data_IF_912024593778
#
_entry.id   IF_912024593778
#
_cell.length_a   1.000
_cell.length_b   1.000
_cell.length_c   1.000
_cell.angle_alpha   90.00
_cell.angle_beta   90.00
_cell.angle_gamma   90.00
#
_symmetry.space_group_name_H-M   'P 1'
#
loop_
_entity.id
_entity.type
_entity.pdbx_description
1 polymer ?
#
# COMPACT_ATOMS: atom_id res chain seq x y z
N UNK A 1 6.55 -6.82 12.34
CA UNK A 1 7.85 -5.97 11.90
C UNK A 1 7.70 -5.87 13.58
N UNK A 2 8.31 -5.85 14.18
CA UNK A 2 8.83 -5.64 15.94
C UNK A 2 9.50 -4.13 16.33
N UNK A 3 9.36 -3.73 16.97
CA UNK A 3 9.82 -3.37 17.92
C UNK A 3 11.10 -3.34 18.13
N UNK A 4 12.23 -2.69 17.81
CA UNK A 4 14.02 -3.46 17.63
C UNK A 4 14.45 -4.08 19.07
N UNK A 5 15.13 -4.92 18.93
CA UNK A 5 15.53 -5.99 20.40
C UNK A 5 14.36 -6.42 21.40
N UNK A 6 13.21 -6.50 20.97
CA UNK A 6 12.38 -6.78 21.59
C UNK A 6 11.31 -7.98 20.40
N UNK A 7 10.56 -8.88 20.95
CA UNK A 7 9.51 -9.73 20.91
C UNK A 7 7.93 -9.02 20.55
N UNK A 8 7.92 -7.65 20.86
CA UNK A 8 6.50 -6.67 20.95
C UNK A 8 6.56 -6.72 19.11
N UNK A 9 5.36 -7.44 18.82
CA UNK A 9 5.02 -7.44 17.76
C UNK A 9 4.41 -5.92 17.34
N UNK A 10 4.58 -5.14 16.26
CA UNK A 10 3.91 -3.86 15.89
C UNK A 10 2.97 -3.68 14.47
N UNK A 11 3.49 -4.61 13.99
CA UNK A 11 2.40 -4.70 12.54
C UNK A 11 2.98 -6.23 11.86
N UNK A 12 1.53 -6.56 10.99
CA UNK A 12 2.07 -7.48 10.22
C UNK A 12 1.51 -7.68 9.06
N UNK A 13 2.39 -8.01 7.93
CA UNK A 13 1.44 -8.19 6.39
C UNK A 13 1.68 -9.45 5.68
N UNK A 14 0.60 -10.34 5.24
CA UNK A 14 0.94 -10.89 4.34
C UNK A 14 1.37 -10.25 3.07
N UNK A 15 1.81 -10.72 2.07
CA UNK A 15 2.48 -10.52 0.91
C UNK A 15 2.76 -11.94 -0.10
N UNK A 16 2.52 -11.77 -1.12
CA UNK A 16 2.66 -12.40 -2.48
C UNK A 16 3.25 -12.37 -3.49
N UNK A 17 3.80 -13.35 -4.09
CA UNK A 17 4.92 -12.44 -5.31
C UNK A 17 4.89 -13.38 -6.41
N UNK A 18 5.88 -13.49 -7.36
CA UNK A 18 5.56 -13.93 -8.64
C UNK A 18 5.78 -15.82 -8.16
N UNK A 19 6.80 -16.03 -7.25
CA UNK A 19 6.65 -17.25 -6.84
C UNK A 19 5.49 -18.49 -6.24
N UNK A 20 4.80 -17.86 -6.17
CA UNK A 20 3.12 -17.88 -5.99
C UNK A 20 2.50 -18.51 -7.50
N UNK A 21 2.93 -17.72 -8.40
CA UNK A 21 2.27 -17.93 -9.71
C UNK A 21 3.17 -19.48 -10.50
N UNK A 22 4.60 -19.05 -10.13
CA UNK A 22 5.45 -20.03 -11.01
C UNK A 22 5.20 -21.44 -10.38
N UNK A 23 5.14 -21.57 -8.78
CA UNK A 23 4.95 -22.78 -8.16
C UNK A 23 4.12 -23.87 -8.65
N UNK A 24 3.04 -23.31 -9.57
CA UNK A 24 1.90 -23.82 -10.37
C UNK A 24 2.04 -24.37 -11.32
N UNK A 25 3.72 -23.97 -11.90
CA UNK A 25 3.65 -24.38 -12.90
C UNK A 25 4.87 -25.57 -13.90
N UNK A 26 4.47 -25.91 -14.76
CA UNK A 26 5.32 -27.55 -14.90
C UNK A 26 6.61 -27.38 -14.11
N UNK A 27 6.94 -26.55 -15.05
CA UNK A 27 8.90 -26.40 -15.02
C UNK A 27 8.89 -26.35 -13.41
N UNK A 28 8.14 -25.91 -12.02
CA UNK A 28 8.57 -25.68 -10.58
C UNK A 28 8.65 -27.44 -10.29
N UNK A 29 8.36 -28.48 -10.95
CA UNK A 29 8.60 -29.75 -10.61
C UNK A 29 10.19 -30.28 -10.74
N UNK A 30 10.90 -29.25 -11.71
CA UNK A 30 12.14 -30.17 -11.82
C UNK A 30 12.84 -28.44 -11.80
N UNK A 31 12.91 -27.62 -12.16
CA UNK A 31 13.76 -26.50 -11.84
C UNK A 31 13.65 -25.46 -10.47
N UNK A 32 14.89 -25.13 -10.14
CA UNK A 32 15.40 -23.96 -9.19
C UNK A 32 15.06 -22.76 -9.94
N UNK A 33 14.09 -21.64 -9.27
CA UNK A 33 14.34 -20.41 -9.96
C UNK A 33 14.12 -19.76 -8.65
N UNK A 34 14.84 -18.41 -8.67
CA UNK A 34 14.95 -17.67 -7.89
C UNK A 34 14.34 -15.99 -7.81
N UNK A 35 13.52 -15.51 -7.27
CA UNK A 35 12.83 -14.17 -7.74
C UNK A 35 13.22 -13.31 -6.31
N UNK A 36 13.79 -12.08 -7.49
CA UNK A 36 13.88 -10.69 -6.62
C UNK A 36 12.26 -10.20 -6.24
N UNK A 37 12.29 -9.54 -5.18
CA UNK A 37 11.09 -9.65 -4.46
C UNK A 37 11.35 -7.59 -3.42
N UNK A 38 10.45 -7.39 -3.30
CA UNK A 38 10.23 -6.13 -2.46
C UNK A 38 9.23 -5.93 -1.75
N UNK A 39 9.44 -6.01 -0.54
CA UNK A 39 8.15 -5.67 0.43
C UNK A 39 8.36 -4.18 1.12
N UNK A 40 7.30 -3.61 0.81
CA UNK A 40 6.49 -2.47 1.72
C UNK A 40 6.26 -2.58 2.97
N UNK A 41 6.97 -1.84 3.73
CA UNK A 41 6.67 -1.68 5.32
C UNK A 41 6.02 -0.44 5.45
N UNK A 42 5.10 -0.03 6.46
CA UNK A 42 5.31 1.40 7.07
C UNK A 42 6.59 1.94 7.40
N UNK A 43 6.55 3.50 6.80
CA UNK A 43 7.91 4.38 7.48
C UNK A 43 8.09 4.22 9.21
N UNK A 44 8.99 3.58 9.77
CA UNK A 44 8.87 3.30 11.13
C UNK A 44 9.25 4.75 11.83
N UNK A 45 8.54 5.45 12.46
CA UNK A 45 9.20 6.17 13.61
C UNK A 45 10.13 5.81 14.43
N UNK A 46 10.57 4.61 15.23
CA UNK A 46 11.26 4.13 15.74
C UNK A 46 11.83 2.66 15.43
N UNK A 47 13.42 2.81 15.70
CA UNK A 47 14.11 1.61 15.28
C UNK A 47 13.15 -0.05 14.96
N UNK A 48 13.14 -0.72 14.19
CA UNK A 48 12.32 -1.36 14.53
C UNK A 48 12.94 -2.70 13.87
N UNK A 49 12.38 -4.02 14.30
CA UNK A 49 13.00 -5.41 13.04
C UNK A 49 12.09 -6.15 12.14
N UNK A 50 12.61 -5.99 11.11
CA UNK A 50 11.62 -6.51 10.14
C UNK A 50 12.33 -7.85 10.17
N UNK A 51 10.94 -8.90 10.51
CA UNK A 51 11.11 -10.47 10.29
C UNK A 51 10.14 -11.06 9.37
N UNK A 52 10.96 -11.93 8.45
CA UNK A 52 10.41 -12.47 6.98
C UNK A 52 9.99 -13.68 7.78
N UNK A 53 8.91 -13.84 7.47
CA UNK A 53 7.98 -15.78 8.42
C UNK A 53 7.64 -16.06 7.01
N UNK A 54 8.10 -17.86 7.06
CA UNK A 54 7.15 -18.37 6.50
C UNK A 54 6.55 -19.60 7.03
N UNK A 55 5.50 -20.29 6.25
CA UNK A 55 4.57 -21.12 6.68
C UNK A 55 5.49 -22.72 6.33
N UNK A 56 5.59 -23.61 6.95
CA UNK A 56 5.91 -24.64 6.95
C UNK A 56 4.78 -25.68 6.27
N UNK A 57 5.08 -26.83 5.94
CA UNK A 57 3.68 -28.07 5.45
C UNK A 57 3.33 -28.64 6.78
N UNK A 58 3.79 -28.49 8.23
CA UNK A 58 2.68 -28.52 9.36
C UNK A 58 1.98 -27.10 9.81
N UNK A 59 2.14 -25.90 8.99
CA UNK A 59 1.75 -24.90 9.13
C UNK A 59 1.77 -23.83 10.37
N UNK A 60 3.34 -24.56 10.60
CA UNK A 60 3.69 -23.61 12.06
C UNK A 60 4.81 -21.94 10.93
N UNK A 61 4.66 -21.01 11.66
CA UNK A 61 5.40 -19.62 11.02
C UNK A 61 6.83 -19.92 11.71
N UNK A 62 7.65 -19.85 10.60
CA UNK A 62 9.03 -19.95 11.14
C UNK A 62 9.94 -18.59 10.49
N UNK A 63 10.98 -18.08 11.40
CA UNK A 63 11.37 -16.67 11.12
C UNK A 63 12.84 -17.32 9.99
N UNK A 64 12.50 -16.36 8.22
CA UNK A 64 13.63 -17.22 7.67
C UNK A 64 14.94 -15.93 8.22
N UNK A 65 14.14 -14.58 8.16
CA UNK A 65 15.14 -13.70 8.10
C UNK A 65 15.05 -12.45 8.64
N UNK A 66 15.91 -11.75 9.38
CA UNK A 66 15.65 -10.98 10.39
C UNK A 66 16.42 -9.69 9.91
N UNK A 67 15.75 -8.12 9.77
CA UNK A 67 16.42 -7.37 9.72
C UNK A 67 16.24 -5.83 10.68
N UNK A 68 17.80 -5.50 10.90
CA UNK A 68 17.13 -3.87 12.13
C UNK A 68 17.05 -3.10 10.88
N UNK A 69 15.78 -1.96 11.04
CA UNK A 69 15.65 -0.73 10.49
C UNK A 69 15.86 0.14 11.53
N UNK A 70 17.03 1.51 11.62
CA UNK A 70 16.60 2.60 11.96
C UNK A 70 16.27 3.65 10.80
N UNK A 71 15.06 4.46 11.24
CA UNK A 71 14.84 5.78 10.45
C UNK A 71 15.69 7.08 10.48
N UNK A 72 17.06 6.63 11.34
CA UNK A 72 18.18 7.65 11.39
C UNK A 72 19.49 7.45 9.83
N UNK A 73 18.95 5.69 9.89
CA UNK A 73 20.16 5.35 8.88
C UNK A 73 20.60 6.16 7.57
N UNK A 74 21.59 6.42 6.94
CA UNK A 74 21.70 7.21 6.20
C UNK A 74 21.83 7.01 4.90
N UNK A 75 21.35 5.29 4.51
CA UNK A 75 20.32 4.93 3.21
C UNK A 75 18.93 5.14 3.42
N UNK A 76 18.13 5.50 4.89
CA UNK A 76 17.28 5.30 4.61
C UNK A 76 16.98 7.00 3.82
N UNK A 77 15.78 7.27 2.53
CA UNK A 77 15.31 8.36 3.00
C UNK A 77 13.95 8.68 2.84
N UNK A 78 14.01 9.87 3.98
CA UNK A 78 12.96 10.40 4.12
C UNK A 78 12.27 11.82 3.35
N UNK A 79 11.44 11.21 2.71
CA UNK A 79 10.35 12.42 1.47
C UNK A 79 9.09 12.62 2.49
N UNK A 80 9.30 12.89 3.49
CA UNK A 80 7.52 13.11 4.17
C UNK A 80 7.22 14.82 3.82
N UNK A 81 7.73 15.39 2.87
CA UNK A 81 7.24 16.51 2.00
C UNK A 81 7.53 17.01 1.06
N UNK A 82 7.07 15.79 0.39
CA UNK A 82 6.81 15.58 -1.40
C UNK A 82 5.85 16.74 -1.96
N UNK A 83 5.34 18.00 -0.85
CA UNK A 83 4.80 19.42 -1.13
C UNK A 83 3.66 18.98 -2.13
N UNK A 84 2.71 17.49 -1.51
CA UNK A 84 1.79 17.87 -2.08
C UNK A 84 0.31 17.71 -1.62
N UNK A 85 -0.67 17.94 -1.97
CA UNK A 85 -1.82 18.54 -0.85
C UNK A 85 -2.78 17.47 -0.69
N UNK A 86 -3.49 17.19 0.22
CA UNK A 86 -3.85 15.57 0.56
C UNK A 86 -5.61 16.31 0.80
N UNK A 87 -6.18 15.73 0.18
CA UNK A 87 -8.21 15.99 0.00
C UNK A 87 -8.88 15.09 1.29
N UNK A 88 -9.13 15.49 2.45
CA UNK A 88 -9.99 14.16 3.50
C UNK A 88 -11.52 14.44 3.07
N UNK A 89 -11.30 12.91 2.22
CA UNK A 89 -13.24 12.61 1.58
C UNK A 89 -13.66 11.94 2.85
N UNK A 90 -13.03 11.56 3.66
CA UNK A 90 -14.00 11.03 5.05
C UNK A 90 -12.96 10.51 6.05
N UNK A 91 -13.84 10.79 7.08
CA UNK A 91 -12.85 10.64 8.50
C UNK A 91 -13.32 10.57 9.30
N UNK A 92 -13.60 9.29 9.53
CA UNK A 92 -14.53 8.23 10.62
C UNK A 92 -13.63 8.22 11.78
N UNK A 93 -12.93 7.91 12.21
CA UNK A 93 -12.00 7.42 13.47
C UNK A 93 -10.42 8.35 13.07
N UNK A 94 -9.81 9.43 14.01
CA UNK A 94 -8.85 9.78 14.09
C UNK A 94 -7.34 8.85 14.69
N UNK A 95 -8.20 8.28 15.39
CA UNK A 95 -7.16 7.06 15.57
C UNK A 95 -6.88 5.94 14.72
N UNK A 96 -5.80 6.21 13.79
CA UNK A 96 -5.50 5.28 12.71
C UNK A 96 -4.93 3.79 13.07
N UNK A 97 -4.89 3.58 14.32
CA UNK A 97 -4.68 2.07 15.13
C UNK A 97 -5.78 1.61 15.25
N UNK A 98 -7.01 2.24 15.20
CA UNK A 98 -8.04 1.65 14.92
C UNK A 98 -9.18 1.80 13.74
N UNK A 99 -8.73 2.31 12.57
CA UNK A 99 -9.45 2.45 11.49
C UNK A 99 -8.56 1.76 10.23
N UNK A 100 -9.35 1.96 9.31
CA UNK A 100 -9.09 1.46 8.06
C UNK A 100 -9.05 2.34 7.09
N UNK A 101 -7.47 2.59 6.94
CA UNK A 101 -7.11 3.80 6.24
C UNK A 101 -7.23 3.69 4.61
N UNK A 102 -7.48 4.54 3.72
CA UNK A 102 -8.21 4.43 2.11
C UNK A 102 -7.35 5.26 1.67
N UNK A 103 -6.34 5.23 0.72
CA UNK A 103 -6.05 6.24 -0.16
C UNK A 103 -5.74 6.16 -1.27
N UNK A 104 -6.63 7.18 -2.47
CA UNK A 104 -6.93 7.17 -3.58
C UNK A 104 -6.08 8.24 -4.19
N UNK A 105 -5.18 7.99 -5.44
CA UNK A 105 -4.06 8.16 -6.06
C UNK A 105 -4.74 8.69 -7.29
N UNK A 106 -4.70 9.77 -8.23
CA UNK A 106 -5.40 10.36 -9.35
C UNK A 106 -4.74 9.67 -10.28
N UNK A 107 -5.20 8.88 -11.34
CA UNK A 107 -4.58 8.54 -12.38
C UNK A 107 -5.02 9.29 -13.62
N UNK A 108 -4.58 10.32 -14.53
CA UNK A 108 -5.38 11.04 -15.67
C UNK A 108 -5.63 11.72 -15.47
N UNK A 109 -5.78 12.63 -13.99
CA UNK A 109 -6.49 14.08 -14.05
C UNK A 109 -5.24 14.51 -13.98
N UNK A 110 -5.40 15.71 -14.87
CA UNK A 110 -4.44 17.18 -15.08
C UNK A 110 -4.39 18.09 -13.94
N UNK A 111 -3.55 18.95 -13.94
CA UNK A 111 -3.99 19.67 -12.77
C UNK A 111 -5.04 20.65 -12.69
N UNK A 112 -5.66 20.76 -13.56
CA UNK A 112 -7.40 21.61 -14.25
C UNK A 112 -8.16 20.67 -13.59
N UNK A 113 -8.08 19.45 -13.73
CA UNK A 113 -8.78 18.64 -13.18
C UNK A 113 -8.87 17.83 -11.85
N UNK A 114 -8.01 18.48 -10.89
CA UNK A 114 -8.47 18.27 -9.67
C UNK A 114 -9.41 18.72 -8.91
N UNK A 115 -10.33 19.91 -9.19
CA UNK A 115 -11.61 19.76 -9.10
C UNK A 115 -12.34 18.57 -9.02
N UNK A 116 -12.09 17.66 -10.00
CA UNK A 116 -13.38 16.74 -10.65
C UNK A 116 -12.20 15.59 -9.53
N UNK A 117 -11.50 15.34 -9.85
CA UNK A 117 -10.60 14.17 -8.79
C UNK A 117 -11.55 14.36 -7.27
N UNK A 118 -11.35 15.70 -7.07
CA UNK A 118 -12.21 16.02 -5.37
C UNK A 118 -13.63 15.26 -5.59
N UNK A 119 -14.37 15.49 -6.85
CA UNK A 119 -15.54 14.90 -6.48
C UNK A 119 -15.80 13.53 -6.95
N UNK A 120 -14.83 13.31 -7.44
CA UNK A 120 -14.70 11.54 -8.08
C UNK A 120 -14.39 10.92 -6.35
N UNK A 121 -14.01 11.57 -5.60
CA UNK A 121 -12.97 11.15 -4.36
C UNK A 121 -14.57 11.68 -3.40
N UNK A 122 -15.27 12.26 -3.35
CA UNK A 122 -16.70 11.89 -2.57
C UNK A 122 -17.84 11.26 -3.44
N UNK A 123 -17.54 10.93 -4.36
CA UNK A 123 -19.19 10.01 -5.18
C UNK A 123 -18.18 8.65 -4.66
N UNK A 124 -16.91 8.29 -4.67
CA UNK A 124 -16.74 6.89 -4.18
C UNK A 124 -16.79 6.72 -2.62
N UNK A 125 -16.52 7.61 -1.66
CA UNK A 125 -17.13 7.46 -0.32
C UNK A 125 -18.76 7.58 -0.54
N UNK A 126 -19.40 7.96 -1.17
CA UNK A 126 -20.38 7.86 -1.08
C UNK A 126 -21.01 6.65 -1.98
N UNK A 127 -20.61 5.88 -2.78
CA UNK A 127 -20.68 4.63 -3.50
C UNK A 127 -19.99 3.75 -2.48
N UNK A 128 -18.91 3.44 -2.04
CA UNK A 128 -18.93 2.54 -0.98
C UNK A 128 -19.66 2.32 0.51
N UNK A 129 -20.15 3.11 1.03
CA UNK A 129 -21.20 3.66 2.26
C UNK A 129 -22.39 2.98 1.76
N UNK A 130 -22.61 2.91 0.43
CA UNK A 130 -23.94 2.49 0.03
C UNK A 130 -24.36 0.87 0.39
N UNK A 131 -23.08 0.39 0.41
CA UNK A 131 -23.28 -1.60 0.21
C UNK A 131 -22.70 -1.52 1.89
N UNK A 132 -23.79 -3.08 1.96
CA UNK A 132 -23.23 -3.95 3.46
C UNK A 132 -22.14 -4.59 2.87
N UNK A 133 -21.13 -4.54 4.11
CA UNK A 133 -21.44 -4.31 5.21
C UNK A 133 -20.71 -2.84 5.47
N UNK A 134 -20.03 -2.08 4.48
CA UNK A 134 -19.38 -0.86 5.00
C UNK A 134 -20.25 -0.12 4.93
N UNK A 135 -21.09 0.32 5.08
CA UNK A 135 -22.49 1.12 5.52
C UNK A 135 -22.70 1.28 7.31
N UNK A 136 -22.08 0.10 7.82
CA UNK A 136 -22.45 0.28 8.98
C UNK A 136 -21.17 0.54 9.61
N UNK A 137 -19.98 -0.07 9.27
CA UNK A 137 -18.66 0.36 9.73
C UNK A 137 -18.25 1.77 8.96
N UNK A 138 -18.65 2.84 8.99
CA UNK A 138 -18.17 3.89 8.17
C UNK A 138 -17.65 4.76 8.90
N UNK A 139 -17.52 4.59 10.12
CA UNK A 139 -16.96 5.31 11.54
C UNK A 139 -15.78 4.76 11.81
N UNK A 140 -15.28 3.25 10.94
CA UNK A 140 -14.18 2.65 10.88
C UNK A 140 -13.40 3.04 9.72
N UNK A 141 -13.74 3.94 8.98
CA UNK A 141 -13.01 4.17 8.06
C UNK A 141 -12.56 5.75 7.87
N UNK A 142 -11.22 6.02 7.10
CA UNK A 142 -10.89 6.99 6.60
C UNK A 142 -10.28 6.60 5.22
N UNK A 143 -10.60 8.10 4.39
CA UNK A 143 -10.37 7.97 2.85
C UNK A 143 -10.09 9.41 2.80
N UNK A 144 -8.58 9.42 2.10
CA UNK A 144 -8.10 10.25 1.79
C UNK A 144 -7.85 10.58 0.30
N UNK A 145 -7.64 11.38 -0.43
CA UNK A 145 -7.18 11.60 -1.84
C UNK A 145 -6.09 12.19 -1.86
N UNK A 146 -4.84 11.82 -2.60
CA UNK A 146 -3.35 12.54 -3.05
C UNK A 146 -3.67 14.00 -4.02
N UNK A 147 -2.99 14.52 -4.07
CA UNK A 147 -3.45 15.74 -5.14
C UNK A 147 -2.32 15.38 -6.17
N UNK A 148 -2.14 14.49 -7.23
CA UNK A 148 -0.62 14.20 -8.09
C UNK A 148 -1.05 14.19 -9.14
N UNK A 149 -1.07 15.52 -9.73
CA UNK A 149 -1.54 15.70 -10.90
C UNK A 149 -1.06 15.19 -12.03
N UNK A 150 -1.52 14.40 -13.43
CA UNK A 150 -0.35 13.60 -14.13
C UNK A 150 -0.59 14.24 -15.50
N UNK A 151 0.65 14.33 -16.20
CA UNK A 151 0.63 15.14 -17.50
C UNK A 151 -0.33 15.77 -18.73
N UNK A 152 -1.16 14.31 -18.57
CA UNK A 152 -2.26 14.10 -19.03
C UNK A 152 -3.71 14.01 -19.02
N UNK A 153 -4.68 14.39 -19.26
CA UNK A 153 -5.68 13.41 -19.17
C UNK A 153 -5.97 12.05 -19.52
N UNK A 154 -6.59 11.47 -18.94
CA UNK A 154 -7.13 10.33 -18.93
C UNK A 154 -6.50 8.84 -19.44
N UNK A 155 -6.40 7.64 -19.33
CA UNK A 155 -5.95 6.53 -19.19
C UNK A 155 -5.02 5.85 -20.29
N UNK A 156 -3.98 5.12 -20.36
CA UNK A 156 -3.44 4.29 -21.48
C UNK A 156 -4.79 3.60 -21.84
N UNK A 157 -4.69 3.64 -23.14
CA UNK A 157 -5.75 2.37 -23.89
C UNK A 157 -4.21 1.56 -24.95
N UNK A 158 -4.03 0.51 -24.36
CA UNK A 158 -3.23 -0.34 -25.19
C UNK A 158 -3.67 -0.48 -26.51
N UNK A 159 -2.85 -0.26 -27.26
CA UNK A 159 -2.69 -0.32 -28.93
C UNK A 159 -3.33 1.15 -29.46
N UNK A 160 -4.06 2.28 -29.32
CA UNK A 160 -4.65 3.64 -29.08
C UNK A 160 -3.76 4.66 -28.83
N UNK A 161 -3.52 4.40 -27.63
CA UNK A 161 -2.98 5.64 -27.40
C UNK A 161 -2.11 5.04 -25.95
N UNK A 162 -0.71 5.67 -26.18
CA UNK A 162 0.03 5.93 -24.33
C UNK A 162 0.03 7.17 -24.00
N UNK A 163 -0.28 7.28 -22.56
CA UNK A 163 -0.35 8.36 -21.94
C UNK A 163 0.45 9.05 -20.91
N UNK A 164 1.57 9.80 -20.88
CA UNK A 164 1.97 10.17 -20.07
C UNK A 164 1.52 10.60 -18.78
N UNK A 165 1.68 9.81 -17.61
CA UNK A 165 1.71 9.34 -16.17
C UNK A 165 2.44 9.74 -15.17
N UNK A 166 2.41 10.67 -14.18
CA UNK A 166 3.50 11.13 -13.59
C UNK A 166 3.65 10.24 -12.61
N UNK A 167 4.55 9.50 -12.54
CA UNK A 167 4.53 8.23 -11.05
C UNK A 167 5.20 8.49 -10.16
#
# INVERSE_FOLDING_TARGET
VFEAGTDKLLFSKGYQNLFGEWQTTPEALTLTKTFEESVIVPFPKVKIDVALLYKTWEGELVEGMRLTVSPDDYFIHNYNNLGLSVYEAWIGNKDYTKSVDIVILPEGYTQAEMGKFVKDCDFFVESLFSFAPYDRYRESFNVRGVMVPSEETGCTMPGLADRKRVV
#
